data_IF_340185079680
#
_entry.id   IF_340185079680
#
_cell.length_a   1.000
_cell.length_b   1.000
_cell.length_c   1.000
_cell.angle_alpha   90.00
_cell.angle_beta   90.00
_cell.angle_gamma   90.00
#
_symmetry.space_group_name_H-M   'P 1'
#
loop_
_entity.id
_entity.type
_entity.pdbx_description
1 polymer ?
#
# COMPACT_ATOMS: atom_id res chain seq x y z
N UNK A 1 -15.89 3.36 -18.49
CA UNK A 1 -14.99 4.21 -17.62
C UNK A 1 -13.94 4.12 -18.89
N UNK A 2 -12.99 5.14 -18.93
CA UNK A 2 -11.98 5.20 -19.71
C UNK A 2 -10.65 4.25 -18.81
N UNK A 3 -10.01 3.40 -19.58
CA UNK A 3 -9.03 2.29 -19.11
C UNK A 3 -7.63 3.07 -18.54
N UNK A 4 -6.82 3.50 -17.68
CA UNK A 4 -5.81 3.47 -17.28
C UNK A 4 -4.55 2.87 -17.74
N UNK A 5 -3.65 2.87 -18.39
CA UNK A 5 -2.74 1.88 -17.63
C UNK A 5 -1.05 2.81 -16.97
N UNK A 6 -0.69 2.70 -16.02
CA UNK A 6 0.75 2.83 -15.97
C UNK A 6 1.76 1.68 -16.11
N UNK A 7 3.19 2.43 -15.62
CA UNK A 7 4.14 1.60 -15.30
C UNK A 7 5.02 1.85 -14.62
N UNK A 8 5.74 1.94 -13.67
CA UNK A 8 6.86 2.14 -12.87
C UNK A 8 8.22 0.98 -12.41
N UNK A 9 9.29 1.64 -11.94
CA UNK A 9 10.32 0.89 -11.94
C UNK A 9 11.19 1.70 -10.76
N UNK A 10 11.51 0.67 -9.87
CA UNK A 10 12.59 1.33 -8.61
C UNK A 10 14.31 0.76 -9.34
N UNK A 11 14.72 1.48 -8.72
CA UNK A 11 16.58 1.47 -8.87
C UNK A 11 16.84 1.61 -7.72
N UNK A 12 17.92 1.35 -7.32
CA UNK A 12 19.11 1.55 -7.12
C UNK A 12 20.19 1.40 -7.53
N UNK A 13 21.38 2.39 -6.69
CA UNK A 13 22.74 2.36 -6.86
C UNK A 13 23.88 3.11 -5.81
N UNK A 14 24.44 1.83 -5.58
CA UNK A 14 25.60 2.05 -4.28
C UNK A 14 27.01 2.25 -4.72
N UNK A 15 27.40 3.15 -4.38
CA UNK A 15 29.07 3.29 -4.08
C UNK A 15 29.49 3.93 -3.04
N UNK A 16 30.39 2.87 -2.42
CA UNK A 16 31.05 3.16 -1.14
C UNK A 16 32.63 2.78 -1.07
N UNK A 17 33.73 3.11 -1.36
CA UNK A 17 35.00 2.87 -0.99
C UNK A 17 35.47 2.98 0.42
N UNK A 18 35.90 1.98 1.06
CA UNK A 18 36.83 2.76 2.48
C UNK A 18 37.97 1.59 2.30
N UNK A 19 38.82 1.47 1.65
CA UNK A 19 40.17 1.59 0.77
C UNK A 19 40.16 -0.02 0.32
N UNK A 20 41.49 -0.48 0.13
CA UNK A 20 41.98 -1.86 -0.72
C UNK A 20 40.90 -2.69 -0.63
N UNK A 21 40.35 -3.18 0.12
CA UNK A 21 39.75 -4.45 0.60
C UNK A 21 38.25 -4.32 1.02
N UNK A 22 37.75 -3.04 0.66
CA UNK A 22 36.11 -2.59 1.11
C UNK A 22 35.73 -1.70 0.17
N UNK A 23 35.94 -1.44 -0.77
CA UNK A 23 34.70 -0.87 -2.14
C UNK A 23 33.83 -1.74 -2.62
N UNK A 24 32.85 -1.21 -2.70
CA UNK A 24 31.51 -1.76 -2.80
C UNK A 24 30.86 -1.14 -4.06
N UNK A 25 30.34 -1.64 -5.26
CA UNK A 25 29.48 -0.88 -5.87
C UNK A 25 28.06 -2.18 -6.25
N UNK A 26 27.14 -1.21 -6.15
CA UNK A 26 25.95 -2.43 -6.72
C UNK A 26 24.75 -1.05 -7.70
N UNK A 27 24.45 -1.89 -8.72
CA UNK A 27 23.20 -1.56 -9.63
C UNK A 27 22.38 -2.66 -9.40
N UNK A 28 21.68 -2.11 -9.14
CA UNK A 28 19.91 -3.10 -8.92
C UNK A 28 18.78 -2.59 -9.04
N UNK A 29 18.09 -3.20 -9.75
CA UNK A 29 16.50 -3.62 -10.17
C UNK A 29 15.63 -4.03 -9.39
N UNK A 30 15.22 -3.11 -8.50
CA UNK A 30 14.36 -3.57 -7.31
C UNK A 30 12.91 -3.91 -7.65
N UNK A 31 12.74 -3.10 -8.42
CA UNK A 31 10.81 -3.55 -9.11
C UNK A 31 10.90 -3.17 -10.13
N UNK A 32 9.69 -3.66 -11.08
CA UNK A 32 8.82 -3.16 -12.37
C UNK A 32 7.73 -3.69 -11.66
N UNK A 33 6.57 -2.87 -11.76
CA UNK A 33 4.85 -2.49 -11.80
C UNK A 33 4.15 -2.18 -13.19
N UNK A 34 3.34 -2.83 -12.85
CA UNK A 34 2.20 -2.35 -14.63
C UNK A 34 0.92 -2.50 -13.57
N UNK A 35 0.40 -1.01 -13.87
CA UNK A 35 -0.79 -0.74 -13.71
C UNK A 35 -1.98 -0.96 -14.56
N UNK A 36 -2.62 -1.53 -13.98
CA UNK A 36 -4.35 -1.66 -14.77
C UNK A 36 -5.54 -0.36 -13.82
N UNK A 37 -6.14 0.43 -14.31
CA UNK A 37 -6.61 0.94 -13.75
C UNK A 37 -8.48 1.67 -13.93
N UNK A 38 -9.35 1.28 -13.59
CA UNK A 38 -10.48 2.30 -14.64
C UNK A 38 -11.60 2.54 -13.06
N UNK A 39 -12.09 3.87 -13.86
CA UNK A 39 -13.48 4.38 -13.43
C UNK A 39 -14.74 3.63 -14.24
N UNK A 40 -14.82 2.01 -13.53
CA UNK A 40 -15.70 1.35 -13.92
C UNK A 40 -17.36 1.94 -14.15
N UNK A 41 -17.61 2.59 -12.75
CA UNK A 41 -18.91 3.58 -13.06
C UNK A 41 -18.66 4.35 -11.85
N UNK A 42 -19.60 6.09 -11.77
CA UNK A 42 -19.23 7.00 -11.01
C UNK A 42 -19.04 6.54 -9.76
N UNK A 43 -18.99 5.42 -8.76
CA UNK A 43 -19.51 5.38 -7.60
C UNK A 43 -18.27 3.89 -7.62
N UNK A 44 -18.02 3.32 -8.79
CA UNK A 44 -17.16 2.17 -8.98
C UNK A 44 -15.77 2.26 -9.21
N UNK A 45 -14.77 2.05 -8.76
CA UNK A 45 -13.28 1.76 -9.38
C UNK A 45 -12.67 0.53 -9.17
N UNK A 46 -11.83 0.30 -9.90
CA UNK A 46 -11.50 -0.98 -10.21
C UNK A 46 -9.84 -0.45 -10.66
N UNK A 47 -8.49 -1.95 -9.59
CA UNK A 47 -7.11 -1.35 -9.73
C UNK A 47 -6.20 -2.53 -9.71
N UNK A 48 -5.98 -3.10 -10.51
CA UNK A 48 -4.87 -4.16 -10.45
C UNK A 48 -3.23 -3.52 -10.94
N UNK A 49 -2.13 -4.09 -9.48
CA UNK A 49 -1.21 -3.55 -9.88
C UNK A 49 -0.24 -5.17 -9.93
N UNK A 50 0.24 -5.48 -11.68
CA UNK A 50 1.27 -6.49 -11.57
C UNK A 50 2.41 -6.21 -11.13
N UNK A 51 3.01 -6.61 -10.31
CA UNK A 51 4.95 -6.71 -9.91
C UNK A 51 6.00 -7.50 -10.31
N UNK A 52 6.79 -7.34 -10.65
CA UNK A 52 8.36 -7.97 -10.60
C UNK A 52 9.02 -8.01 -10.27
N UNK A 53 9.41 -8.35 -8.94
CA UNK A 53 11.06 -8.16 -8.33
C UNK A 53 11.94 -8.58 -8.93
N UNK A 54 13.58 -8.41 -9.03
CA UNK A 54 14.95 -8.45 -9.69
C UNK A 54 14.18 -10.00 -9.97
N UNK A 55 14.45 -11.29 -8.88
CA UNK A 55 14.77 -12.28 -8.78
C UNK A 55 13.43 -12.90 -8.48
N UNK A 56 11.84 -12.52 -8.47
CA UNK A 56 10.68 -12.90 -8.77
C UNK A 56 9.92 -13.29 -10.10
N UNK A 57 9.16 -13.87 -9.94
CA UNK A 57 7.80 -14.45 -10.98
C UNK A 57 6.98 -13.00 -11.05
N UNK A 58 6.23 -13.25 -12.25
CA UNK A 58 5.76 -11.92 -12.21
C UNK A 58 4.31 -11.91 -11.27
N UNK A 59 4.07 -11.42 -9.98
CA UNK A 59 2.74 -11.65 -9.08
C UNK A 59 1.76 -10.18 -8.89
N UNK A 60 0.93 -10.34 -8.30
CA UNK A 60 -0.64 -9.62 -8.24
C UNK A 60 -0.01 -9.12 -6.89
N UNK A 61 0.56 -7.31 -7.07
CA UNK A 61 0.72 -6.54 -5.72
C UNK A 61 -0.88 -5.96 -5.18
N UNK A 62 -1.71 -5.35 -5.88
CA UNK A 62 -2.70 -4.85 -5.20
C UNK A 62 -3.64 -5.18 -6.70
N UNK A 63 -4.92 -5.77 -6.42
CA UNK A 63 -6.27 -6.37 -7.08
C UNK A 63 -7.43 -5.40 -6.00
N UNK A 64 -8.19 -4.36 -6.50
CA UNK A 64 -9.15 -4.07 -5.54
C UNK A 64 -10.18 -3.67 -6.81
N UNK A 65 -11.27 -3.54 -5.73
CA UNK A 65 -12.58 -2.40 -6.04
C UNK A 65 -12.52 -1.48 -4.80
N UNK A 66 -13.15 -0.39 -5.15
CA UNK A 66 -13.20 0.60 -4.56
C UNK A 66 -15.02 1.22 -4.60
N UNK A 67 -15.65 0.97 -3.69
CA UNK A 67 -16.98 1.73 -3.90
C UNK A 67 -17.11 3.21 -2.74
N UNK A 68 -17.54 3.98 -3.55
CA UNK A 68 -18.38 5.19 -2.85
C UNK A 68 -19.90 4.72 -2.35
N UNK A 69 -20.00 4.46 -1.31
CA UNK A 69 -21.55 4.16 -0.74
C UNK A 69 -22.18 6.03 -0.72
N UNK A 70 -21.98 6.77 -1.01
CA UNK A 70 -22.43 8.23 -0.49
C UNK A 70 -22.16 8.53 1.01
N UNK A 71 -22.30 9.81 1.12
CA UNK A 71 -22.64 10.30 2.47
C UNK A 71 -20.94 10.18 3.39
N UNK A 72 -19.94 10.15 2.19
CA UNK A 72 -18.50 9.91 3.25
C UNK A 72 -18.15 8.64 3.38
N UNK A 73 -19.00 7.08 2.92
CA UNK A 73 -18.68 6.03 2.95
C UNK A 73 -18.15 5.50 2.07
N UNK A 74 -16.86 4.61 2.41
CA UNK A 74 -16.41 3.90 0.97
C UNK A 74 -15.82 2.92 1.49
N UNK A 75 -15.97 1.40 0.59
CA UNK A 75 -15.71 0.16 0.77
C UNK A 75 -14.58 0.31 0.04
N UNK A 76 -13.53 -0.44 0.15
CA UNK A 76 -12.91 -1.66 -0.37
C UNK A 76 -12.55 -2.61 -0.23
N UNK A 77 -12.40 -3.85 -1.51
CA UNK A 77 -12.65 -5.25 -1.17
C UNK A 77 -11.74 -6.05 -2.26
N UNK A 78 -10.48 -6.67 -2.05
CA UNK A 78 -9.94 -7.25 -2.79
C UNK A 78 -8.59 -7.68 -2.08
N UNK A 79 -7.28 -7.63 -2.54
CA UNK A 79 -5.93 -7.42 -2.38
C UNK A 79 -5.33 -6.62 -2.22
N UNK A 80 -4.96 -6.19 -1.12
CA UNK A 80 -3.91 -4.87 -0.72
C UNK A 80 -3.44 -4.57 0.52
N UNK A 81 -2.77 -3.57 0.86
CA UNK A 81 -1.90 -3.10 1.80
C UNK A 81 -3.38 -2.65 3.03
N UNK A 82 -3.23 -3.62 3.80
CA UNK A 82 -4.21 -2.94 4.94
C UNK A 82 -4.01 -1.37 5.65
N UNK A 83 -4.84 -0.78 6.40
CA UNK A 83 -4.60 0.51 6.79
C UNK A 83 -4.02 -0.01 8.20
N UNK A 84 -2.77 -0.18 8.57
CA UNK A 84 -2.32 -0.13 9.59
C UNK A 84 -1.04 0.82 9.76
N UNK A 85 -1.26 1.62 11.02
CA UNK A 85 0.23 3.28 10.71
C UNK A 85 -0.17 3.68 9.57
N UNK A 86 1.01 4.74 9.43
CA UNK A 86 1.14 5.79 8.15
C UNK A 86 1.87 4.87 7.41
N UNK A 87 2.83 3.94 6.88
CA UNK A 87 3.72 3.67 6.33
C UNK A 87 3.11 2.44 5.74
N UNK A 88 2.62 1.87 6.01
CA UNK A 88 2.11 0.02 5.56
C UNK A 88 1.56 0.38 4.22
N UNK A 89 0.63 1.29 3.67
CA UNK A 89 -0.32 1.81 2.42
C UNK A 89 0.98 2.33 1.33
N UNK A 90 1.58 2.90 2.19
CA UNK A 90 3.05 3.79 0.64
C UNK A 90 3.81 2.91 0.23
N UNK A 91 3.32 2.75 -1.28
CA UNK A 91 3.90 1.71 -2.22
C UNK A 91 5.43 2.63 -2.26
N UNK A 92 6.74 1.70 -2.39
CA UNK A 92 8.31 1.52 -2.51
C UNK A 92 8.97 2.89 -3.23
N UNK A 93 8.55 3.19 -4.50
CA UNK A 93 8.79 4.30 -5.21
C UNK A 93 8.18 6.06 -4.58
N UNK A 94 7.23 5.77 -3.78
CA UNK A 94 6.44 6.72 -2.66
C UNK A 94 7.08 7.04 -1.41
N UNK A 95 7.52 5.78 -0.77
CA UNK A 95 7.79 6.06 0.20
C UNK A 95 9.68 6.97 0.47
N UNK A 96 9.40 7.86 1.28
CA UNK A 96 10.44 8.85 2.06
C UNK A 96 11.58 8.37 2.03
N UNK A 97 11.87 6.96 2.57
CA UNK A 97 13.04 6.40 2.75
C UNK A 97 13.44 5.12 1.81
N UNK A 98 15.01 5.21 1.15
CA UNK A 98 15.45 4.63 0.42
C UNK A 98 14.90 2.74 0.68
N UNK A 99 14.20 2.22 1.71
CA UNK A 99 14.16 1.30 2.43
C UNK A 99 12.97 1.14 3.42
N UNK A 100 12.26 0.28 3.74
CA UNK A 100 11.39 0.11 4.36
C UNK A 100 12.01 0.23 5.67
N UNK A 101 11.33 0.56 6.73
CA UNK A 101 11.92 0.99 8.01
C UNK A 101 11.58 0.23 9.01
N UNK A 102 12.88 -0.75 9.19
CA UNK A 102 13.16 -2.32 10.20
C UNK A 102 11.72 -2.49 11.27
N UNK A 103 11.57 -1.93 11.46
CA UNK A 103 9.99 -2.33 12.70
C UNK A 103 8.75 -2.24 11.59
N UNK A 104 8.68 -1.87 10.57
CA UNK A 104 7.43 -2.23 9.56
C UNK A 104 7.85 -3.68 8.78
N UNK A 105 9.23 -3.94 8.54
CA UNK A 105 9.88 -5.00 7.72
C UNK A 105 9.66 -6.02 8.88
N UNK A 106 10.23 -6.21 10.23
CA UNK A 106 10.17 -7.24 11.36
C UNK A 106 8.61 -7.74 11.31
N UNK A 107 7.64 -6.74 11.79
CA UNK A 107 6.86 -7.07 12.20
C UNK A 107 5.27 -7.23 11.06
N UNK A 108 5.71 -6.88 9.72
CA UNK A 108 4.75 -7.40 8.48
C UNK A 108 5.39 -7.91 7.30
N UNK A 109 6.56 -8.40 7.53
CA UNK A 109 7.82 -8.68 6.16
C UNK A 109 7.56 -7.28 4.87
N UNK A 110 8.70 -8.03 4.35
CA UNK A 110 9.11 -6.85 3.04
C UNK A 110 7.75 -6.50 2.20
N UNK A 111 6.78 -7.23 2.50
CA UNK A 111 5.04 -7.32 1.52
C UNK A 111 4.05 -6.23 2.45
N UNK A 112 4.52 -5.95 3.49
CA UNK A 112 3.91 -5.45 4.56
C UNK A 112 2.25 -5.97 4.66
N UNK A 113 1.38 -5.57 5.52
CA UNK A 113 0.10 -6.03 5.59
C UNK A 113 -0.84 -6.40 4.38
N UNK A 114 -0.05 -6.89 3.30
CA UNK A 114 -0.81 -6.75 2.20
C UNK A 114 -1.56 -8.30 2.26
N UNK A 115 -3.00 -8.32 2.31
CA UNK A 115 -3.99 -9.38 2.37
C UNK A 115 -4.85 -9.32 1.42
N UNK A 116 -6.06 -10.59 1.15
CA UNK A 116 -6.97 -10.20 1.20
C UNK A 116 -7.95 -9.93 2.12
N UNK A 117 -8.87 -8.47 1.60
CA UNK A 117 -9.87 -7.65 2.49
C UNK A 117 -10.96 -7.28 2.29
N UNK A 118 -11.19 -6.74 3.00
CA UNK A 118 -12.70 -5.98 3.04
C UNK A 118 -12.91 -4.83 3.92
N UNK A 119 -12.74 -3.44 3.61
CA UNK A 119 -12.36 -2.43 4.65
C UNK A 119 -13.75 -1.52 4.45
N UNK A 120 -14.72 -1.02 5.29
CA UNK A 120 -15.86 -0.49 5.36
C UNK A 120 -15.06 1.24 5.93
N UNK A 121 -14.85 2.05 5.14
CA UNK A 121 -14.60 3.95 5.97
C UNK A 121 -15.61 4.68 5.93
N UNK A 122 -15.45 5.58 6.60
CA UNK A 122 -16.13 6.25 6.55
C UNK A 122 -15.57 8.15 7.10
N UNK A 123 -15.53 9.21 6.07
CA UNK A 123 -15.01 10.47 6.50
C UNK A 123 -16.26 11.23 6.43
N UNK A 124 -16.15 12.48 7.55
CA UNK A 124 -16.92 13.53 7.82
C UNK A 124 -16.06 14.54 7.90
N UNK A 125 -16.90 15.49 7.24
CA UNK A 125 -16.09 16.96 6.67
C UNK A 125 -17.15 17.85 8.87
N UNK A 126 -16.22 18.39 9.21
CA UNK A 126 -16.26 18.95 10.74
C UNK A 126 -16.58 20.41 10.48
N UNK A 127 -16.13 20.92 9.14
CA UNK A 127 -16.63 22.38 8.62
C UNK A 127 -14.77 22.50 8.80
N UNK A 128 -14.90 23.96 8.23
CA UNK A 128 -13.79 25.17 8.91
C UNK A 128 -12.41 23.90 8.48
N UNK A 129 -12.56 23.11 7.60
CA UNK A 129 -10.87 22.70 6.52
C UNK A 129 -10.78 20.85 7.71
N UNK A 130 -11.69 20.73 9.31
CA UNK A 130 -11.46 19.49 9.71
C UNK A 130 -12.11 19.20 9.09
N UNK A 131 -11.33 17.69 9.19
CA UNK A 131 -12.38 16.07 8.52
C UNK A 131 -11.42 14.97 9.82
N UNK A 132 -12.64 14.15 10.01
CA UNK A 132 -12.93 13.18 10.52
C UNK A 132 -12.78 11.94 9.84
N UNK A 133 -11.89 10.58 10.54
CA UNK A 133 -13.02 9.51 9.87
C UNK A 133 -12.36 8.12 10.69
N UNK A 134 -13.06 7.07 10.27
CA UNK A 134 -12.87 5.83 10.81
C UNK A 134 -13.16 5.18 9.87
N UNK A 135 -12.18 4.08 9.97
CA UNK A 135 -12.64 2.74 8.87
C UNK A 135 -12.32 1.42 10.14
N UNK A 136 -12.81 0.36 9.38
CA UNK A 136 -12.42 -1.57 10.02
C UNK A 136 -12.44 -2.42 8.71
N UNK A 137 -11.78 -3.00 9.08
CA UNK A 137 -11.71 -4.19 7.96
C UNK A 137 -11.44 -5.44 8.50
N UNK A 138 -11.51 -6.44 7.87
CA UNK A 138 -11.13 -7.66 8.17
C UNK A 138 -10.59 -8.51 6.92
N UNK A 139 -9.38 -9.28 7.04
CA UNK A 139 -8.49 -9.89 6.18
C UNK A 139 -8.45 -11.28 6.88
N UNK A 140 -8.09 -12.02 5.30
CA UNK A 140 -7.39 -13.19 5.74
C UNK A 140 -6.43 -14.12 6.57
N UNK A 141 -5.21 -13.27 6.95
CA UNK A 141 -4.36 -13.24 7.79
C UNK A 141 -3.29 -14.28 7.39
N UNK A 142 -3.07 -14.20 5.88
CA UNK A 142 -2.23 -15.13 5.30
C UNK A 142 -0.98 -14.17 5.29
N UNK A 143 -0.45 -12.83 5.84
CA UNK A 143 0.61 -12.73 6.09
C UNK A 143 2.09 -13.48 7.11
N UNK A 144 2.68 -13.75 6.94
CA UNK A 144 3.78 -14.67 7.27
C UNK A 144 3.88 -14.31 8.74
N UNK A 145 4.89 -12.56 8.20
CA UNK A 145 5.72 -12.27 9.75
C UNK A 145 4.52 -12.01 10.62
N UNK A 146 3.28 -11.75 10.62
CA UNK A 146 2.05 -11.03 11.40
C UNK A 146 1.12 -12.15 11.86
N UNK A 147 1.16 -13.13 11.31
CA UNK A 147 -0.28 -14.29 11.09
C UNK A 147 0.40 -15.93 10.96
N UNK A 148 1.73 -16.28 10.87
CA UNK A 148 1.82 -17.60 10.56
C UNK A 148 1.29 -18.43 9.58
N UNK A 149 1.12 -17.20 8.57
CA UNK A 149 0.71 -18.25 7.32
C UNK A 149 -0.95 -18.23 7.10
N UNK A 150 -1.24 -17.63 7.87
CA UNK A 150 -3.16 -17.80 8.12
C UNK A 150 -3.53 -19.41 8.65
N UNK A 151 -1.96 -20.22 9.23
CA UNK A 151 -2.34 -21.58 9.78
C UNK A 151 -3.08 -21.63 10.98
N UNK A 152 -4.16 -20.46 11.64
CA UNK A 152 -5.27 -21.34 11.83
C UNK A 152 -6.31 -21.21 11.66
N UNK A 153 -6.59 -20.53 10.10
CA UNK A 153 -7.60 -19.92 9.56
C UNK A 153 -8.19 -18.87 9.80
N UNK A 154 -7.93 -18.17 11.20
CA UNK A 154 -8.91 -17.53 11.43
C UNK A 154 -8.70 -15.58 10.37
N UNK A 155 -9.53 -14.89 10.82
CA UNK A 155 -9.46 -13.70 10.06
C UNK A 155 -9.49 -12.77 11.01
N UNK A 156 -8.22 -11.87 10.46
CA UNK A 156 -8.14 -10.93 11.53
C UNK A 156 -8.92 -9.36 11.54
N UNK A 157 -8.78 -8.29 12.16
CA UNK A 157 -9.89 -7.19 12.15
C UNK A 157 -8.82 -5.67 12.13
N UNK A 158 -9.08 -4.94 11.64
CA UNK A 158 -7.91 -3.57 11.59
C UNK A 158 -8.66 -2.81 11.86
N UNK A 159 -8.45 -1.44 12.26
CA UNK A 159 -9.10 -0.48 12.27
C UNK A 159 -8.45 0.96 12.36
N UNK A 160 -8.60 2.20 11.52
CA UNK A 160 -7.27 2.83 11.86
C UNK A 160 -8.99 4.32 11.80
N UNK A 161 -8.46 5.47 13.45
CA UNK A 161 -9.55 6.96 13.16
C UNK A 161 -7.89 7.99 12.83
N UNK A 162 -8.88 8.88 12.50
CA UNK A 162 -8.04 9.50 11.33
C UNK A 162 -8.58 11.04 12.02
N UNK A 163 -7.47 12.27 12.27
CA UNK A 163 -8.73 13.76 12.48
C UNK A 163 -7.32 14.42 11.99
N UNK A 164 -7.72 15.32 10.96
CA UNK A 164 -6.55 16.47 10.15
C UNK A 164 -7.28 17.86 9.85
N UNK A 165 -6.67 18.63 9.58
CA UNK A 165 -6.84 19.69 8.89
C UNK A 165 -6.73 19.81 7.14
N UNK A 166 -7.23 20.17 6.47
CA UNK A 166 -6.87 20.29 4.83
C UNK A 166 -5.86 21.18 4.97
N UNK A 167 -4.85 21.31 4.86
CA UNK A 167 -3.51 22.07 5.02
C UNK A 167 -3.82 23.19 3.55
N UNK A 168 -3.92 24.42 3.32
CA UNK A 168 -3.86 25.18 2.36
C UNK A 168 -2.50 25.00 0.90
N UNK A 169 -1.63 24.62 1.86
CA UNK A 169 -0.49 24.46 0.85
C UNK A 169 -0.12 22.64 0.21
N UNK A 170 -0.45 22.66 -0.77
CA UNK A 170 0.41 21.19 -1.46
C UNK A 170 1.97 20.88 -0.42
N UNK A 171 1.98 20.18 0.38
CA UNK A 171 2.78 19.51 1.09
C UNK A 171 2.84 18.16 0.31
N UNK A 172 3.87 18.02 -0.74
CA UNK A 172 4.24 16.81 -1.59
C UNK A 172 3.89 15.61 -0.76
N UNK A 173 3.35 14.83 -1.20
CA UNK A 173 3.36 13.65 -0.93
C UNK A 173 1.53 13.30 -1.43
#
# INVERSE_FOLDING_TARGET
GDLRVGANMDLIAEARDFGADMNRQVLDLREVEVSLESQINPWLYGMIFLTRPSDEDISVEEAAVIADLGRGFRLKAGKYRNEFGLLNTVHEPERPQVSLPLPVEEFLGEEQLRETAVTLGRLTDLGNGYRAGISGAVFNSDNDAAFDAGQSGDKAFGGKLYFGRQASDMAYQ
#
